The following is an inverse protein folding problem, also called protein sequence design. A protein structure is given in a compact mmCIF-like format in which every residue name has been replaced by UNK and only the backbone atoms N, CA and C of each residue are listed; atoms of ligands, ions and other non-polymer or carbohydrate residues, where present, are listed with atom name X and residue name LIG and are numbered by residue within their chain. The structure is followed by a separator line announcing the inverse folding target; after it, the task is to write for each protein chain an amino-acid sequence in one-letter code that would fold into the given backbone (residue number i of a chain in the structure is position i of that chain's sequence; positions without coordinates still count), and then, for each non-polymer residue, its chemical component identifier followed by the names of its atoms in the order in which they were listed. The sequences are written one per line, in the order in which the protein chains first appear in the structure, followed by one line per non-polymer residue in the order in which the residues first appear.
data_IF_255788151363
#
_entry.id   IF_255788151363
#
_cell.length_a   1.000
_cell.length_b   1.000
_cell.length_c   1.000
_cell.angle_alpha   90.00
_cell.angle_beta   90.00
_cell.angle_gamma   90.00
#
_symmetry.space_group_name_H-M   'P 1'
#
loop_
_entity.id
_entity.type
_entity.pdbx_description
1 polymer ?
#
# COMPACT_ATOMS: atom_id res chain seq x y z
N UNK A 1 14.24 -9.77 -18.14
CA UNK A 1 13.38 -10.63 -17.76
C UNK A 1 11.76 -10.09 -17.79
N UNK A 2 10.70 -10.74 -17.77
CA UNK A 2 9.16 -10.51 -18.28
C UNK A 2 8.87 -10.12 -16.66
N UNK A 3 8.37 -8.64 -16.03
CA UNK A 3 7.84 -8.36 -14.85
C UNK A 3 6.90 -9.55 -14.83
N UNK A 4 6.48 -10.31 -13.94
CA UNK A 4 5.28 -10.97 -13.91
C UNK A 4 3.81 -10.07 -13.70
N UNK A 5 2.94 -10.71 -14.51
CA UNK A 5 1.95 -9.90 -14.92
C UNK A 5 0.78 -9.66 -14.19
N UNK A 6 0.86 -8.78 -13.73
CA UNK A 6 0.16 -7.79 -12.50
C UNK A 6 -1.41 -7.70 -12.43
N UNK A 7 -2.31 -7.67 -11.59
CA UNK A 7 -3.62 -7.86 -11.82
C UNK A 7 -4.08 -6.80 -12.97
N UNK A 8 -5.48 -7.45 -13.53
CA UNK A 8 -6.08 -6.87 -14.67
C UNK A 8 -6.31 -5.68 -14.92
N UNK A 9 -5.84 -4.39 -15.71
CA UNK A 9 -7.06 -3.60 -15.43
C UNK A 9 -8.41 -3.63 -15.53
N UNK A 10 -9.14 -2.62 -14.54
CA UNK A 10 -10.38 -2.25 -14.83
C UNK A 10 -11.38 -1.37 -14.95
N UNK A 11 -12.36 -1.16 -15.19
CA UNK A 11 -12.90 0.24 -15.45
C UNK A 11 -14.40 0.22 -15.41
N UNK A 12 -14.97 1.63 -14.86
CA UNK A 12 -16.12 1.68 -14.72
C UNK A 12 -16.16 3.67 -15.43
N UNK A 13 -17.79 3.60 -15.68
CA UNK A 13 -18.38 4.19 -16.26
C UNK A 13 -18.43 5.72 -15.06
N UNK A 14 -18.37 6.12 -14.77
CA UNK A 14 -18.47 6.97 -13.20
C UNK A 14 -19.79 8.06 -13.73
N UNK A 15 -20.94 8.08 -13.24
CA UNK A 15 -21.45 9.49 -13.43
C UNK A 15 -21.36 10.69 -13.02
N UNK A 16 -21.47 11.76 -13.87
CA UNK A 16 -20.75 13.25 -13.80
C UNK A 16 -21.72 13.92 -13.57
N UNK A 17 -21.74 15.18 -12.57
CA UNK A 17 -22.69 15.74 -12.16
C UNK A 17 -22.97 16.96 -13.08
N UNK A 18 -22.06 17.57 -13.75
CA UNK A 18 -21.96 17.82 -15.11
C UNK A 18 -22.00 17.44 -16.51
N UNK A 19 -22.06 17.94 -17.31
CA UNK A 19 -22.74 17.60 -18.94
C UNK A 19 -21.14 17.49 -19.57
N UNK A 20 -20.56 16.05 -19.63
CA UNK A 20 -19.84 15.93 -20.43
C UNK A 20 -19.55 15.84 -21.79
N UNK A 21 -19.03 15.78 -22.64
CA UNK A 21 -19.28 15.84 -24.09
C UNK A 21 -19.33 14.57 -24.38
N UNK A 22 -18.50 13.67 -23.48
CA UNK A 22 -17.90 12.10 -23.66
C UNK A 22 -18.09 11.22 -22.52
N UNK A 23 -18.46 10.18 -22.40
CA UNK A 23 -18.32 9.24 -21.39
C UNK A 23 -17.29 9.21 -20.73
N UNK A 24 -17.56 9.05 -19.06
CA UNK A 24 -16.10 9.00 -18.16
C UNK A 24 -15.69 7.60 -17.66
N UNK A 25 -14.85 7.11 -17.83
CA UNK A 25 -14.32 5.60 -17.97
C UNK A 25 -13.51 6.38 -17.00
N UNK A 26 -13.75 5.54 -15.72
CA UNK A 26 -12.45 5.17 -14.21
C UNK A 26 -12.21 3.79 -14.83
N UNK A 27 -10.47 3.94 -14.55
CA UNK A 27 -10.03 2.93 -14.78
C UNK A 27 -9.04 2.88 -13.79
N UNK A 28 -8.99 1.61 -13.07
CA UNK A 28 -8.04 1.06 -11.68
C UNK A 28 -7.62 -0.47 -11.77
N UNK A 29 -7.12 -0.70 -11.15
CA UNK A 29 -7.01 -2.21 -9.96
C UNK A 29 -7.82 -2.26 -9.26
N UNK A 30 -8.05 -4.03 -8.84
CA UNK A 30 -8.33 -4.58 -7.63
C UNK A 30 -7.63 -4.13 -6.52
N UNK A 31 -7.62 -3.42 -5.85
CA UNK A 31 -6.48 -3.32 -4.49
C UNK A 31 -5.99 -4.12 -3.83
N UNK A 32 -7.00 -5.20 -3.56
CA UNK A 32 -6.73 -6.50 -3.04
C UNK A 32 -6.19 -7.29 -3.93
N UNK A 33 -6.16 -7.57 -4.83
CA UNK A 33 -5.57 -8.46 -6.24
C UNK A 33 -4.48 -7.45 -5.96
N UNK A 34 -3.70 -6.62 -6.25
CA UNK A 34 -2.71 -5.76 -6.38
C UNK A 34 -2.01 -5.89 -5.02
N UNK A 35 -2.19 -5.55 -3.64
CA UNK A 35 -1.72 -5.91 -2.33
C UNK A 35 -1.48 -7.54 -2.18
N UNK A 36 -2.03 -8.70 -3.15
CA UNK A 36 -1.72 -9.55 -3.02
C UNK A 36 -0.51 -10.49 -3.58
N UNK A 37 -1.15 -9.62 -5.02
CA UNK A 37 0.09 -9.64 -6.14
C UNK A 37 1.33 -9.06 -5.52
N UNK A 38 1.60 -8.13 -4.76
CA UNK A 38 2.83 -7.55 -4.44
C UNK A 38 3.83 -8.21 -3.40
N UNK A 39 2.86 -8.84 -2.26
CA UNK A 39 3.21 -9.23 -1.57
C UNK A 39 3.95 -10.55 -2.13
N UNK A 40 3.06 -11.24 -2.56
CA UNK A 40 3.82 -12.49 -3.18
C UNK A 40 4.79 -12.69 -4.26
N UNK A 41 5.19 -11.28 -4.32
CA UNK A 41 6.27 -11.19 -5.60
C UNK A 41 7.64 -11.40 -4.66
N UNK A 42 8.29 -12.34 -5.42
CA UNK A 42 9.55 -13.01 -4.99
C UNK A 42 10.76 -11.76 -4.12
N UNK A 43 10.68 -10.74 -5.16
CA UNK A 43 11.47 -10.08 -5.12
C UNK A 43 11.80 -8.93 -3.97
N UNK A 44 10.54 -8.61 -3.58
CA UNK A 44 9.96 -8.09 -2.37
C UNK A 44 9.80 -8.98 -0.82
N UNK A 45 9.97 -10.42 -0.83
CA UNK A 45 9.93 -11.17 0.06
C UNK A 45 10.85 -10.78 1.22
N UNK A 46 12.75 -11.04 0.77
CA UNK A 46 13.29 -10.57 1.46
C UNK A 46 13.19 -8.95 1.84
N UNK A 47 12.57 -8.08 1.43
CA UNK A 47 12.84 -6.65 1.72
C UNK A 47 12.08 -5.61 2.75
N UNK A 48 10.65 -7.21 3.12
CA UNK A 48 9.48 -6.33 3.77
C UNK A 48 9.80 -6.73 5.07
N UNK A 49 9.18 -5.88 5.71
CA UNK A 49 9.52 -6.13 7.63
C UNK A 49 7.92 -5.89 7.80
N UNK A 50 7.48 -6.68 8.72
CA UNK A 50 6.36 -6.34 9.28
C UNK A 50 6.26 -6.54 10.68
N UNK A 51 7.44 -6.83 11.34
CA UNK A 51 6.96 -6.18 13.17
C UNK A 51 7.46 -5.24 13.67
N UNK A 52 6.48 -4.92 14.10
CA UNK A 52 6.80 -2.96 14.46
C UNK A 52 7.99 -2.67 15.50
N UNK A 53 8.70 -1.92 15.54
CA UNK A 53 9.82 -2.00 16.21
C UNK A 53 10.02 -0.67 16.49
N UNK A 54 11.25 -0.67 17.79
CA UNK A 54 11.13 0.85 18.83
C UNK A 54 12.98 1.31 18.49
N UNK A 55 12.55 2.84 17.63
CA UNK A 55 14.08 3.13 17.06
C UNK A 55 14.38 4.08 18.28
N UNK A 56 15.55 4.23 18.64
CA UNK A 56 16.12 5.64 19.81
C UNK A 56 17.68 5.84 19.22
N UNK A 57 17.42 7.20 20.03
CA UNK A 57 18.73 7.70 19.20
C UNK A 57 20.51 7.07 19.83
N UNK A 58 19.92 6.49 21.07
CA UNK A 58 20.93 5.59 21.79
C UNK A 58 20.58 4.76 22.48
N UNK A 59 21.27 3.98 22.78
CA UNK A 59 21.00 2.88 23.96
C UNK A 59 20.86 2.65 25.21
N UNK A 60 20.39 4.50 26.01
CA UNK A 60 19.97 4.89 26.82
C UNK A 60 18.83 4.68 26.77
N UNK A 61 17.64 4.59 25.47
CA UNK A 61 16.90 4.84 24.95
C UNK A 61 15.93 6.00 25.60
N UNK A 62 16.20 6.83 25.69
CA UNK A 62 15.94 8.29 26.28
C UNK A 62 14.97 9.25 25.38
N UNK A 63 15.34 8.98 24.10
CA UNK A 63 14.90 10.03 22.89
C UNK A 63 14.44 9.25 21.81
N UNK A 64 13.16 8.97 21.50
CA UNK A 64 12.49 7.92 20.67
C UNK A 64 12.42 8.32 19.38
N UNK A 65 12.47 7.61 18.32
CA UNK A 65 12.47 8.28 17.16
C UNK A 65 11.62 7.41 16.33
N UNK A 66 10.75 8.64 15.54
CA UNK A 66 9.63 8.19 14.73
C UNK A 66 9.68 8.17 13.33
N UNK A 67 10.37 6.98 12.30
CA UNK A 67 10.52 7.17 10.76
C UNK A 67 9.86 7.11 9.77
N UNK A 68 8.67 5.49 10.11
CA UNK A 68 7.86 4.93 9.54
C UNK A 68 6.64 4.79 10.65
N UNK A 69 5.62 4.36 9.88
CA UNK A 69 3.61 3.75 11.28
C UNK A 69 4.64 2.52 11.83
N UNK A 70 5.52 1.52 11.31
CA UNK A 70 6.13 0.10 11.86
C UNK A 70 6.71 1.06 13.38
N UNK A 71 7.26 2.08 13.61
CA UNK A 71 8.14 2.85 14.50
C UNK A 71 7.37 3.17 15.53
N UNK A 72 5.98 3.16 15.28
CA UNK A 72 4.72 4.02 16.16
C UNK A 72 4.11 2.89 17.08
N UNK A 73 4.30 3.85 18.65
CA UNK A 73 3.72 2.79 19.60
C UNK A 73 1.77 2.19 19.49
N UNK A 74 1.22 3.16 18.69
CA UNK A 74 0.00 2.17 18.22
C UNK A 74 -0.27 1.34 17.10
N UNK A 75 0.45 1.42 16.39
CA UNK A 75 1.40 0.12 15.25
C UNK A 75 1.64 -1.06 16.29
N UNK A 76 2.66 -0.83 17.01
CA UNK A 76 2.80 -1.97 18.55
C UNK A 76 1.45 -2.89 19.38
N UNK A 77 0.67 -1.48 20.00
CA UNK A 77 -0.67 -1.70 20.37
C UNK A 77 -1.47 -2.54 19.72
N UNK A 78 -1.81 -2.63 18.03
CA UNK A 78 -2.53 -3.21 17.44
C UNK A 78 -1.85 -4.24 16.86
N UNK A 79 -0.41 -4.56 16.65
CA UNK A 79 -0.29 -5.82 16.51
C UNK A 79 -0.30 -6.90 18.06
N UNK A 80 -0.31 -6.41 18.98
CA UNK A 80 -0.20 -7.07 20.58
C UNK A 80 -1.60 -7.67 20.49
N UNK A 81 -2.80 -7.29 19.45
CA UNK A 81 -4.01 -7.72 19.82
C UNK A 81 -4.43 -8.72 18.53
N UNK A 82 -3.32 -9.16 17.42
CA UNK A 82 -3.09 -10.20 16.12
C UNK A 82 -2.94 -11.36 16.92
N UNK A 83 -3.81 -12.33 16.27
CA UNK A 83 -2.99 -13.63 16.93
C UNK A 83 -1.96 -14.01 16.33
N UNK A 84 -1.41 -14.95 17.04
CA UNK A 84 -0.26 -15.68 16.81
C UNK A 84 -0.15 -16.34 15.17
N UNK A 85 0.92 -15.74 14.30
CA UNK A 85 0.79 -16.36 12.99
C UNK A 85 0.54 -15.26 12.14
N UNK A 86 -0.45 -14.65 12.77
CA UNK A 86 -1.31 -13.06 11.91
C UNK A 86 -0.08 -11.42 12.36
N UNK A 87 0.31 -10.60 10.97
CA UNK A 87 0.89 -9.95 10.96
C UNK A 87 0.09 -8.65 10.73
N UNK A 88 0.08 -7.34 11.14
CA UNK A 88 -0.22 -6.07 10.94
C UNK A 88 0.49 -5.53 9.12
N UNK A 89 0.02 -4.78 8.41
CA UNK A 89 0.35 -4.53 7.72
C UNK A 89 -0.19 -2.98 7.06
N UNK A 90 0.96 -2.02 6.98
CA UNK A 90 0.30 -1.09 6.19
C UNK A 90 0.49 -0.84 4.79
N UNK A 91 -0.53 -0.52 3.93
CA UNK A 91 -0.54 -0.26 2.79
C UNK A 91 -0.75 1.37 2.45
N UNK A 92 0.70 2.28 1.62
CA UNK A 92 -0.31 3.63 1.43
C UNK A 92 -0.26 3.24 -0.23
N UNK A 93 -1.77 3.65 -0.77
CA UNK A 93 -1.90 3.84 -2.18
C UNK A 93 -2.05 4.83 -2.33
N UNK A 94 -1.01 4.78 -3.39
CA UNK A 94 -1.08 6.42 -4.63
C UNK A 94 -2.07 6.11 -6.10
N UNK A 95 -2.63 7.22 -6.62
CA UNK A 95 -3.50 7.24 -7.50
C UNK A 95 -2.47 7.37 -8.79
N UNK A 96 -2.06 6.61 -9.66
CA UNK A 96 -1.44 6.62 -10.98
C UNK A 96 -1.87 8.07 -11.22
N UNK A 97 -1.52 9.24 -11.59
CA UNK A 97 -1.35 10.78 -12.21
C UNK A 97 -1.58 10.13 -13.14
N UNK A 98 -2.37 9.66 -14.30
CA UNK A 98 -2.99 9.73 -15.86
C UNK A 98 -2.67 11.20 -16.26
N UNK A 99 -1.53 11.22 -17.69
CA UNK A 99 -1.57 12.63 -18.15
C UNK A 99 -2.37 12.18 -19.28
N UNK A 100 -3.32 13.28 -19.30
CA UNK A 100 -4.23 13.22 -20.72
C UNK A 100 -3.59 13.63 -21.21
N UNK A 101 -3.45 12.63 -22.64
CA UNK A 101 -3.05 12.81 -23.79
C UNK A 101 -4.32 13.43 -24.43
N UNK A 102 -4.41 14.33 -25.28
CA UNK A 102 -5.55 14.52 -26.27
C UNK A 102 -4.94 13.68 -27.68
N UNK A 103 -6.06 12.63 -27.60
CA UNK A 103 -5.85 11.82 -29.24
C UNK A 103 -6.80 12.27 -30.06
#
# INVERSE_FOLDING_TARGET
ELLPSGPCWQFQVIPTTHLTKKIVHLYYHDALEYIESLFNHPFLADKMEFSPFRLFTTAEHLVRIYTEWMSSDSTWEMQSQIPEGGSLCSVILSSNKTYIREI
#
